data_IF_993888137290
#
_entry.id   IF_993888137290
#
_cell.length_a   1.000
_cell.length_b   1.000
_cell.length_c   1.000
_cell.angle_alpha   90.00
_cell.angle_beta   90.00
_cell.angle_gamma   90.00
#
_symmetry.space_group_name_H-M   'P 1'
#
loop_
_entity.id
_entity.type
_entity.pdbx_description
1 polymer ?
#
# COMPACT_ATOMS: atom_id res chain seq x y z
N UNK A 1 0.60 -24.70 -11.11
CA UNK A 1 0.22 -22.52 -11.01
C UNK A 1 -0.87 -22.72 -11.02
N UNK A 2 -1.73 -22.52 -9.88
CA UNK A 2 -3.30 -21.70 -9.32
C UNK A 2 -2.58 -20.52 -9.99
N UNK A 3 -3.64 -20.16 -10.95
CA UNK A 3 -4.05 -18.60 -11.65
C UNK A 3 -4.17 -17.65 -10.72
N UNK A 4 -4.08 -16.36 -10.86
CA UNK A 4 -4.72 -15.23 -9.64
C UNK A 4 -6.01 -15.55 -10.45
N UNK A 5 -7.26 -15.96 -8.95
CA UNK A 5 -8.87 -15.85 -9.42
C UNK A 5 -8.98 -14.45 -9.69
N UNK A 6 -8.41 -13.54 -10.08
CA UNK A 6 -8.78 -12.30 -10.75
C UNK A 6 -8.19 -12.02 -11.90
N UNK A 7 -9.00 -11.57 -12.95
CA UNK A 7 -8.66 -10.61 -14.08
C UNK A 7 -7.76 -9.93 -14.54
N UNK A 8 -6.55 -10.14 -13.84
CA UNK A 8 -5.16 -9.38 -14.44
C UNK A 8 -4.70 -9.40 -15.71
N UNK A 9 -4.41 -8.65 -16.23
CA UNK A 9 -3.55 -8.94 -17.72
C UNK A 9 -2.23 -7.99 -17.14
N UNK A 10 -1.09 -9.38 -16.36
CA UNK A 10 0.12 -8.35 -15.76
C UNK A 10 0.99 -7.41 -17.53
N UNK A 11 1.10 -6.50 -17.90
CA UNK A 11 2.19 -5.45 -19.19
C UNK A 11 3.03 -5.74 -18.67
N UNK A 12 3.85 -6.74 -19.77
CA UNK A 12 5.46 -6.70 -19.63
C UNK A 12 6.49 -5.65 -20.34
N UNK A 13 5.66 -4.54 -20.53
CA UNK A 13 6.50 -3.36 -20.84
C UNK A 13 6.59 -2.68 -19.29
N UNK A 14 5.53 -2.57 -18.95
CA UNK A 14 5.65 -2.20 -17.49
C UNK A 14 6.48 -3.03 -16.72
N UNK A 15 6.71 -4.16 -16.70
CA UNK A 15 7.53 -4.95 -15.50
C UNK A 15 9.45 -4.66 -16.07
N UNK A 16 9.36 -4.22 -17.30
CA UNK A 16 10.68 -4.21 -17.95
C UNK A 16 10.92 -2.21 -17.78
N UNK A 17 10.07 -1.63 -17.40
CA UNK A 17 10.00 -0.09 -17.46
C UNK A 17 10.70 0.52 -15.04
N UNK A 18 9.73 -1.00 -14.85
CA UNK A 18 10.14 -0.84 -13.33
C UNK A 18 10.65 -2.10 -12.83
N UNK A 19 11.78 -1.88 -12.21
CA UNK A 19 12.76 -3.10 -11.77
C UNK A 19 12.70 -2.50 -10.19
N UNK A 20 12.69 -3.73 -9.41
CA UNK A 20 12.34 -3.40 -8.24
C UNK A 20 13.50 -2.37 -7.40
N UNK A 21 12.89 -2.09 -6.54
CA UNK A 21 13.47 -0.86 -5.97
C UNK A 21 14.76 -1.79 -4.66
N UNK A 22 14.16 -2.53 -3.96
CA UNK A 22 14.98 -3.75 -3.29
C UNK A 22 14.96 -5.19 -3.95
N UNK A 23 15.87 -5.22 -4.99
CA UNK A 23 16.39 -6.97 -5.85
C UNK A 23 16.19 -7.82 -4.66
N UNK A 24 15.13 -8.94 -4.77
CA UNK A 24 15.35 -10.32 -4.01
C UNK A 24 16.83 -10.73 -3.60
N UNK A 25 16.96 -11.04 -2.48
CA UNK A 25 18.07 -11.77 -2.09
C UNK A 25 18.42 -13.39 -2.92
N UNK A 26 19.77 -13.74 -3.39
CA UNK A 26 19.95 -14.87 -3.80
C UNK A 26 20.01 -15.75 -2.46
N UNK A 27 19.73 -17.11 -2.81
CA UNK A 27 19.91 -18.17 -1.41
C UNK A 27 21.24 -18.38 -0.48
N UNK A 28 22.58 -17.55 -1.49
CA UNK A 28 23.69 -17.60 -0.46
C UNK A 28 23.73 -15.88 0.44
N UNK A 29 23.22 -15.25 -0.68
CA UNK A 29 22.82 -13.77 -0.04
C UNK A 29 22.08 -13.78 1.19
N UNK A 30 21.02 -14.30 1.19
CA UNK A 30 19.94 -14.90 2.41
C UNK A 30 20.44 -15.15 3.61
N UNK A 31 21.08 -16.50 3.07
CA UNK A 31 21.47 -17.06 4.56
C UNK A 31 22.97 -16.24 5.45
N UNK A 32 23.61 -15.61 4.22
CA UNK A 32 24.57 -14.82 4.72
C UNK A 32 24.40 -13.96 5.92
N UNK A 33 23.36 -13.00 5.18
CA UNK A 33 22.88 -11.84 5.84
C UNK A 33 21.72 -12.34 7.40
N UNK A 34 21.04 -13.49 6.91
CA UNK A 34 20.40 -14.22 8.19
C UNK A 34 21.39 -14.86 9.48
N UNK A 35 22.38 -14.77 9.14
CA UNK A 35 23.72 -15.42 10.02
C UNK A 35 24.48 -13.81 10.42
N UNK A 36 23.97 -13.01 10.31
CA UNK A 36 24.34 -11.99 10.94
C UNK A 36 23.93 -10.96 12.25
N UNK A 37 22.62 -11.90 12.21
CA UNK A 37 21.34 -11.74 13.15
C UNK A 37 21.67 -12.01 14.58
N UNK A 38 21.62 -11.14 15.35
CA UNK A 38 21.96 -11.88 16.89
C UNK A 38 20.95 -12.41 17.71
N UNK A 39 19.84 -12.55 17.12
CA UNK A 39 18.91 -13.25 17.38
C UNK A 39 18.07 -12.47 19.05
N UNK A 40 18.41 -11.48 19.42
CA UNK A 40 17.89 -10.54 20.44
C UNK A 40 16.31 -11.49 20.73
N UNK A 41 16.62 -11.21 22.24
CA UNK A 41 15.57 -11.84 23.04
C UNK A 41 14.70 -10.70 23.31
N UNK A 42 15.22 -9.67 23.74
CA UNK A 42 13.94 -8.26 23.72
C UNK A 42 14.09 -7.58 22.45
N UNK A 43 13.84 -8.46 20.96
CA UNK A 43 14.14 -7.66 19.71
C UNK A 43 13.49 -6.17 19.71
N UNK A 44 14.60 -5.07 19.37
CA UNK A 44 13.69 -4.10 19.27
C UNK A 44 13.15 -3.91 17.98
N UNK A 45 13.36 -4.63 16.70
CA UNK A 45 13.29 -4.83 15.33
C UNK A 45 11.62 -5.36 15.55
N UNK A 46 11.40 -6.42 16.31
CA UNK A 46 10.11 -6.79 16.16
C UNK A 46 9.34 -5.87 17.49
N UNK A 47 9.56 -4.85 18.24
CA UNK A 47 8.51 -4.12 18.82
C UNK A 47 8.59 -3.02 17.82
N UNK A 48 9.31 -2.87 17.05
CA UNK A 48 8.74 -1.75 16.10
C UNK A 48 8.06 -2.14 14.97
N UNK A 49 8.10 -3.56 14.94
CA UNK A 49 6.59 -3.74 13.30
C UNK A 49 5.35 -3.64 14.36
N UNK A 50 4.43 -3.06 14.02
CA UNK A 50 3.14 -2.86 13.92
C UNK A 50 2.33 -4.37 14.49
N UNK A 51 2.32 -4.88 12.93
CA UNK A 51 1.68 -6.67 13.84
C UNK A 51 2.96 -7.13 14.43
N UNK A 52 3.71 -6.64 15.18
CA UNK A 52 4.91 -7.51 15.97
C UNK A 52 5.47 -8.76 15.46
N UNK A 53 5.42 -9.28 13.97
CA UNK A 53 6.59 -9.79 13.20
C UNK A 53 7.90 -10.43 14.50
N UNK A 54 7.56 -11.59 14.59
CA UNK A 54 9.15 -12.26 15.55
C UNK A 54 9.94 -12.74 14.62
N UNK A 55 10.76 -11.52 14.29
CA UNK A 55 11.65 -11.27 13.77
C UNK A 55 12.85 -12.15 13.08
N UNK A 56 13.59 -12.07 15.04
CA UNK A 56 14.49 -13.13 15.58
C UNK A 56 14.55 -14.40 14.96
N UNK A 57 12.74 -14.62 15.31
CA UNK A 57 12.37 -15.94 14.69
C UNK A 57 12.66 -16.58 13.51
N UNK A 58 11.86 -15.68 12.68
CA UNK A 58 12.02 -15.26 11.14
C UNK A 58 13.37 -15.69 10.48
N UNK A 59 14.07 -15.15 10.89
CA UNK A 59 15.11 -14.81 10.32
C UNK A 59 16.57 -16.24 10.86
N UNK A 60 16.03 -16.18 12.12
CA UNK A 60 16.94 -18.11 12.55
C UNK A 60 16.50 -18.74 11.56
N UNK A 61 15.17 -18.94 11.09
CA UNK A 61 14.91 -20.43 10.06
C UNK A 61 15.41 -20.15 9.04
N UNK A 62 15.30 -18.90 8.44
CA UNK A 62 16.09 -18.77 7.19
C UNK A 62 17.78 -19.37 7.19
N UNK A 63 18.37 -18.86 8.42
CA UNK A 63 19.48 -19.17 8.70
C UNK A 63 20.03 -20.99 8.85
N UNK A 64 18.99 -21.57 9.42
CA UNK A 64 18.60 -23.05 9.42
C UNK A 64 17.75 -23.41 8.11
N UNK A 65 17.75 -23.02 6.88
CA UNK A 65 17.21 -23.32 5.54
C UNK A 65 15.64 -23.80 6.29
N UNK A 66 15.31 -23.08 6.89
CA UNK A 66 13.70 -24.09 6.78
C UNK A 66 12.64 -22.43 6.65
N UNK A 67 13.09 -22.52 5.35
CA UNK A 67 12.19 -21.24 4.71
C UNK A 67 10.48 -21.43 5.08
N UNK A 68 9.25 -22.17 4.81
CA UNK A 68 8.59 -22.48 4.82
C UNK A 68 8.15 -22.09 6.00
N UNK A 69 8.98 -22.38 7.27
CA UNK A 69 8.73 -22.05 8.77
C UNK A 69 9.06 -20.94 8.68
N UNK A 70 9.80 -20.71 8.07
CA UNK A 70 10.35 -18.83 8.31
C UNK A 70 8.71 -17.76 7.77
N UNK A 71 8.55 -18.10 6.59
CA UNK A 71 7.36 -17.95 6.20
C UNK A 71 6.21 -17.77 6.76
N UNK A 72 5.53 -19.35 7.34
CA UNK A 72 4.45 -19.00 8.61
C UNK A 72 4.94 -18.13 9.67
N UNK A 73 5.93 -18.12 10.28
CA UNK A 73 5.94 -16.99 11.44
C UNK A 73 5.70 -15.69 11.14
N UNK A 74 6.40 -15.02 9.82
CA UNK A 74 5.59 -13.92 9.31
C UNK A 74 4.18 -13.77 9.22
N UNK A 75 3.47 -14.84 8.29
CA UNK A 75 2.02 -14.79 7.90
C UNK A 75 1.08 -14.79 8.88
N UNK A 76 1.88 -15.35 10.46
CA UNK A 76 1.03 -15.66 11.57
C UNK A 76 1.04 -14.20 12.51
N UNK A 77 1.99 -13.69 11.97
CA UNK A 77 1.88 -11.54 12.58
C UNK A 77 0.99 -10.93 11.63
N UNK A 78 1.55 -11.29 10.00
CA UNK A 78 0.70 -10.34 9.20
C UNK A 78 0.70 -10.91 8.08
N UNK A 79 -0.42 -11.28 7.26
CA UNK A 79 -0.86 -12.49 6.11
C UNK A 79 -0.44 -11.06 5.26
N UNK A 80 0.02 -9.93 4.71
CA UNK A 80 0.93 -9.38 3.97
C UNK A 80 2.15 -9.00 3.78
N UNK A 81 2.43 -10.52 4.61
CA UNK A 81 3.90 -10.10 4.71
C UNK A 81 5.09 -10.12 3.37
N UNK A 82 4.15 -10.29 2.19
CA UNK A 82 5.04 -10.13 0.95
C UNK A 82 4.89 -9.04 0.42
N UNK A 83 3.72 -8.17 0.70
CA UNK A 83 3.75 -6.82 0.69
C UNK A 83 4.63 -5.79 1.37
N UNK A 84 4.31 -6.22 2.41
CA UNK A 84 5.55 -5.51 3.90
C UNK A 84 6.45 -5.71 3.21
N UNK A 85 6.89 -6.60 2.93
CA UNK A 85 8.57 -7.11 3.12
C UNK A 85 9.31 -5.57 1.65
N UNK A 86 8.18 -5.21 1.06
CA UNK A 86 8.50 -4.11 -0.21
C UNK A 86 8.48 -3.80 0.18
N UNK A 87 6.96 -2.57 0.71
CA UNK A 87 6.94 -1.23 0.55
C UNK A 87 7.39 -0.78 2.35
N UNK A 88 7.47 -1.64 3.27
CA UNK A 88 7.50 -0.74 4.39
C UNK A 88 8.50 0.50 4.52
N UNK A 89 8.56 1.12 5.52
CA UNK A 89 9.63 2.38 5.46
C UNK A 89 10.81 1.61 6.54
N UNK A 90 11.67 0.69 6.10
CA UNK A 90 12.26 -0.47 7.22
C UNK A 90 13.15 0.38 8.09
N UNK A 91 14.20 1.71 7.21
CA UNK A 91 14.91 2.27 7.93
C UNK A 91 14.27 3.26 8.85
N UNK A 92 12.62 3.17 8.77
CA UNK A 92 12.33 4.01 10.48
C UNK A 92 11.35 3.17 11.03
N UNK A 93 11.28 1.34 11.14
CA UNK A 93 11.06 0.59 11.38
C UNK A 93 12.13 -0.52 11.99
N UNK A 94 11.59 -1.53 11.29
CA UNK A 94 12.29 -2.84 12.29
C UNK A 94 14.03 -2.95 12.21
N UNK A 95 13.91 -2.23 10.62
CA UNK A 95 15.99 -2.02 10.37
C UNK A 95 16.40 -0.64 10.73
N UNK A 96 15.38 0.42 11.48
CA UNK A 96 15.68 1.37 11.80
C UNK A 96 16.15 0.90 13.38
N UNK A 97 15.15 0.02 13.92
CA UNK A 97 15.23 -0.17 15.07
C UNK A 97 16.72 -1.13 15.83
N UNK A 98 17.01 -1.43 14.88
CA UNK A 98 18.03 -2.69 14.62
C UNK A 98 19.13 -2.69 15.57
N UNK A 99 19.67 -3.52 16.52
CA UNK A 99 20.59 -3.21 17.53
C UNK A 99 21.97 -3.31 16.81
N UNK A 100 22.40 -3.66 16.16
CA UNK A 100 23.59 -3.34 15.17
C UNK A 100 23.68 -2.38 14.57
N UNK A 101 22.49 -1.12 14.57
CA UNK A 101 23.18 0.34 14.45
C UNK A 101 23.74 1.11 15.53
N UNK A 102 23.79 0.38 16.65
CA UNK A 102 24.27 0.64 18.16
C UNK A 102 25.77 0.68 18.12
N UNK A 103 26.29 -0.54 17.24
CA UNK A 103 27.40 -0.39 16.94
C UNK A 103 28.37 0.10 15.58
N UNK A 104 27.32 0.63 14.76
CA UNK A 104 28.33 1.76 13.86
C UNK A 104 28.52 0.42 12.86
N UNK A 105 26.96 -0.83 12.92
CA UNK A 105 27.18 -1.69 11.49
C UNK A 105 26.10 -1.11 10.83
N UNK A 106 25.96 -1.93 9.49
CA UNK A 106 24.83 -2.07 8.99
C UNK A 106 23.63 -2.93 9.50
N UNK A 107 22.53 -2.25 9.83
CA UNK A 107 21.02 -3.04 9.88
C UNK A 107 21.15 -4.29 9.31
N UNK A 108 21.01 -5.85 10.37
CA UNK A 108 19.81 -6.36 8.93
C UNK A 108 19.01 -6.17 8.00
N UNK A 109 19.16 -6.50 7.04
CA UNK A 109 18.37 -6.24 5.64
C UNK A 109 17.05 -7.35 6.64
N UNK A 110 16.17 -6.82 7.00
CA UNK A 110 15.21 -7.61 7.59
C UNK A 110 14.25 -7.62 6.01
N UNK A 111 13.65 -6.54 5.72
CA UNK A 111 12.65 -6.86 4.62
C UNK A 111 12.96 -7.48 3.48
N UNK A 112 14.29 -7.42 2.53
CA UNK A 112 14.89 -8.37 1.78
C UNK A 112 14.73 -9.86 2.60
N UNK A 113 15.17 -10.37 3.83
CA UNK A 113 15.01 -11.69 4.48
C UNK A 113 13.15 -12.06 3.92
N UNK A 114 12.51 -10.96 4.64
CA UNK A 114 11.15 -11.10 4.99
C UNK A 114 10.39 -11.70 3.08
N UNK A 115 11.12 -11.16 2.29
CA UNK A 115 10.80 -11.30 0.99
C UNK A 115 11.66 -12.34 0.35
N UNK A 116 12.90 -12.72 0.96
CA UNK A 116 13.45 -14.36 0.48
C UNK A 116 12.37 -15.37 1.08
N UNK A 117 11.68 -14.85 2.18
CA UNK A 117 11.11 -16.07 3.13
C UNK A 117 9.92 -15.94 2.15
N UNK A 118 8.83 -14.80 1.76
CA UNK A 118 7.78 -14.90 1.43
C UNK A 118 7.87 -15.56 -0.01
N UNK A 119 8.82 -15.15 -0.84
CA UNK A 119 8.61 -15.42 -2.55
C UNK A 119 9.13 -16.80 -2.45
N UNK A 120 10.14 -17.77 -1.72
CA UNK A 120 9.58 -19.04 -1.77
C UNK A 120 8.45 -19.77 -0.85
N UNK A 121 7.74 -19.02 -0.29
CA UNK A 121 6.22 -19.30 0.16
C UNK A 121 5.73 -19.77 -0.80
N UNK A 122 5.37 -18.53 -1.47
CA UNK A 122 4.40 -18.71 -3.19
C UNK A 122 5.19 -19.73 -3.87
N UNK A 123 6.25 -19.72 -4.43
CA UNK A 123 6.84 -20.36 -5.51
C UNK A 123 6.77 -21.56 -5.13
N UNK A 124 6.61 -22.09 -4.16
CA UNK A 124 6.67 -23.61 -3.63
C UNK A 124 4.86 -23.98 -4.04
N UNK A 125 4.03 -23.53 -4.20
CA UNK A 125 2.27 -23.24 -4.17
C UNK A 125 2.42 -23.44 -2.84
N UNK A 126 2.81 -22.76 -1.59
CA UNK A 126 2.66 -23.52 -0.48
C UNK A 126 0.98 -22.40 0.37
N UNK A 127 0.02 -23.40 1.39
CA UNK A 127 -0.78 -22.55 1.50
C UNK A 127 -0.91 -22.36 2.60
N UNK A 128 -1.70 -21.60 3.28
CA UNK A 128 -2.48 -21.35 4.89
C UNK A 128 -3.14 -22.34 5.40
N UNK A 129 -3.28 -23.20 6.08
CA UNK A 129 -4.47 -23.65 6.87
C UNK A 129 -5.95 -23.66 6.82
N UNK A 130 -6.62 -23.65 6.65
CA UNK A 130 -8.06 -23.56 6.75
C UNK A 130 -8.51 -24.18 8.06
N UNK A 131 -9.36 -23.37 8.70
CA UNK A 131 -10.26 -23.56 9.63
C UNK A 131 -11.08 -25.39 9.75
N UNK A 132 -10.24 -26.63 10.79
CA UNK A 132 -11.62 -26.91 10.81
C UNK A 132 -12.60 -26.81 11.93
N UNK A 133 -12.77 -25.67 12.30
CA UNK A 133 -13.82 -25.14 13.06
C UNK A 133 -14.98 -24.34 11.86
N UNK A 134 -16.11 -24.63 12.14
CA UNK A 134 -17.16 -23.70 11.13
C UNK A 134 -17.92 -22.90 12.32
N UNK A 135 -17.81 -21.69 12.38
CA UNK A 135 -18.76 -20.52 13.09
C UNK A 135 -19.78 -20.25 12.14
N UNK A 136 -21.14 -20.25 12.76
CA UNK A 136 -22.66 -19.78 11.77
C UNK A 136 -22.37 -18.38 11.55
N UNK A 137 -22.35 -17.46 12.24
CA UNK A 137 -21.63 -16.11 12.31
C UNK A 137 -21.47 -15.34 10.59
N UNK A 138 -22.21 -14.62 10.03
CA UNK A 138 -21.43 -13.64 8.90
C UNK A 138 -20.82 -12.66 9.10
N UNK A 139 -19.56 -12.64 8.53
CA UNK A 139 -19.19 -10.98 8.67
C UNK A 139 -18.93 -10.40 7.37
N UNK A 140 -19.03 -9.00 6.94
CA UNK A 140 -18.73 -8.39 5.90
C UNK A 140 -17.85 -7.31 6.07
N UNK A 141 -16.83 -7.04 5.36
CA UNK A 141 -15.67 -5.95 5.33
C UNK A 141 -15.99 -5.17 4.00
N UNK A 142 -16.18 -4.46 4.53
CA UNK A 142 -16.70 -3.10 3.38
C UNK A 142 -14.53 -2.45 3.00
N UNK A 143 -14.58 -2.60 1.57
CA UNK A 143 -13.29 -2.41 1.22
C UNK A 143 -12.24 -3.55 0.64
N UNK A 144 -11.53 -3.77 -0.29
CA UNK A 144 -10.56 -5.14 -0.20
C UNK A 144 -9.28 -4.23 0.10
N UNK A 145 -9.17 -3.16 0.71
CA UNK A 145 -7.50 -2.89 1.27
C UNK A 145 -6.87 -3.48 2.46
N UNK A 146 -5.67 -3.35 2.88
CA UNK A 146 -4.89 -3.98 3.33
C UNK A 146 -5.55 -4.38 4.97
N UNK A 147 -6.59 -3.51 5.48
CA UNK A 147 -7.01 -3.61 6.66
C UNK A 147 -8.14 -4.96 6.58
N UNK A 148 -9.13 -4.71 5.53
CA UNK A 148 -9.95 -5.73 5.35
C UNK A 148 -9.17 -7.02 5.28
N UNK A 149 -8.33 -6.58 4.39
CA UNK A 149 -7.74 -8.28 4.07
C UNK A 149 -7.37 -8.94 5.12
N UNK A 150 -6.59 -8.23 6.16
CA UNK A 150 -6.15 -8.52 7.34
C UNK A 150 -7.67 -9.34 8.34
N UNK A 151 -8.09 -8.32 8.37
CA UNK A 151 -9.44 -8.52 9.22
C UNK A 151 -10.30 -10.13 8.79
N UNK A 152 -10.37 -10.23 7.45
CA UNK A 152 -10.68 -11.31 6.58
C UNK A 152 -10.26 -12.31 7.14
N UNK A 153 -8.79 -12.18 6.92
CA UNK A 153 -7.74 -13.52 7.27
C UNK A 153 -7.95 -13.98 8.95
N UNK A 154 -8.04 -13.30 9.12
CA UNK A 154 -8.31 -13.51 10.79
C UNK A 154 -9.48 -14.33 11.17
N UNK A 155 -10.50 -13.64 10.49
CA UNK A 155 -12.12 -14.11 11.08
C UNK A 155 -11.95 -15.31 9.92
N UNK A 156 -11.66 -15.81 9.12
CA UNK A 156 -11.58 -17.31 8.26
C UNK A 156 -10.55 -18.36 8.81
N UNK A 157 -9.64 -18.00 9.51
CA UNK A 157 -8.66 -18.67 10.29
C UNK A 157 -9.62 -19.33 11.39
N UNK A 158 -9.94 -18.10 11.84
CA UNK A 158 -11.03 -18.78 12.98
C UNK A 158 -12.49 -19.38 12.87
N UNK A 159 -12.70 -19.81 11.49
CA UNK A 159 -14.10 -20.74 11.10
C UNK A 159 -14.81 -19.29 10.70
N UNK A 160 -15.32 -18.59 10.74
CA UNK A 160 -16.41 -17.27 10.35
C UNK A 160 -16.68 -17.38 8.63
N UNK A 161 -17.87 -17.36 8.25
CA UNK A 161 -18.08 -17.30 7.17
C UNK A 161 -17.79 -15.63 6.20
N UNK A 162 -16.78 -15.17 6.09
CA UNK A 162 -16.35 -14.01 5.67
C UNK A 162 -16.40 -13.48 4.27
N UNK A 163 -16.99 -12.14 4.16
CA UNK A 163 -17.78 -11.98 2.71
C UNK A 163 -16.87 -10.42 2.33
N UNK A 164 -15.77 -10.04 1.80
CA UNK A 164 -15.40 -8.48 1.40
C UNK A 164 -15.81 -7.98 0.05
N UNK A 165 -16.69 -6.96 0.20
CA UNK A 165 -17.24 -5.91 -1.04
C UNK A 165 -16.40 -4.92 -1.19
N UNK A 166 -16.07 -5.00 -2.16
CA UNK A 166 -14.94 -3.97 -3.02
C UNK A 166 -15.65 -3.19 -4.32
N UNK A 167 -15.42 -1.98 -4.41
CA UNK A 167 -15.96 -0.90 -5.53
C UNK A 167 -15.72 -0.94 -6.81
N UNK A 168 -14.17 -1.52 -6.87
CA UNK A 168 -13.04 -1.71 -8.01
C UNK A 168 -12.98 -3.04 -8.38
N UNK A 169 -12.58 -3.55 -9.70
CA UNK A 169 -12.81 -4.78 -10.36
C UNK A 169 -11.47 -5.38 -9.53
N UNK A 170 -10.49 -5.05 -8.69
CA UNK A 170 -9.34 -5.90 -8.24
C UNK A 170 -9.39 -5.50 -6.78
N UNK A 171 -9.15 -6.39 -6.30
CA UNK A 171 -9.00 -6.35 -4.63
C UNK A 171 -7.60 -5.51 -4.58
N UNK A 172 -7.10 -5.27 -3.46
CA UNK A 172 -5.78 -4.93 -2.61
C UNK A 172 -5.21 -3.39 -2.13
N UNK A 173 -6.74 -2.97 -2.83
CA UNK A 173 -6.51 -1.25 -1.97
C UNK A 173 -5.78 -0.89 -3.39
N UNK A 174 -4.44 0.34 -1.96
CA UNK A 174 -3.43 0.86 -2.70
C UNK A 174 -2.26 -0.11 -2.85
N UNK A 175 -2.66 -0.99 -2.10
CA UNK A 175 -0.93 -2.12 -2.31
C UNK A 175 -1.54 -2.69 -4.32
N UNK A 176 -2.20 -3.04 -4.64
CA UNK A 176 -2.56 -3.01 -6.20
C UNK A 176 -2.61 -1.98 -6.84
N UNK A 177 -3.30 -0.72 -6.32
CA UNK A 177 -3.59 0.31 -7.32
C UNK A 177 -2.87 1.51 -7.28
N UNK A 178 -2.18 1.97 -5.28
CA UNK A 178 -1.68 3.23 -5.72
C UNK A 178 -0.15 3.20 -4.69
N UNK A 179 0.72 2.20 -5.15
CA UNK A 179 2.14 2.24 -4.60
C UNK A 179 2.71 2.03 -6.50
N UNK A 180 3.67 2.84 -6.13
CA UNK A 180 4.54 2.70 -7.55
C UNK A 180 4.68 1.05 -7.67
N UNK A 181 5.03 0.56 -9.09
CA UNK A 181 4.72 -0.34 -9.40
C UNK A 181 6.47 -1.02 -9.06
N UNK A 182 7.57 0.12 -8.81
CA UNK A 182 9.15 -0.93 -8.60
C UNK A 182 9.14 -0.45 -7.27
N UNK A 183 8.16 -0.48 -6.57
CA UNK A 183 7.97 -1.19 -5.01
C UNK A 183 6.94 -2.38 -5.10
N UNK A 184 5.99 -2.33 -5.45
CA UNK A 184 5.07 -3.47 -5.42
C UNK A 184 4.59 -4.06 -6.63
N UNK A 185 4.75 -5.01 -7.40
CA UNK A 185 3.94 -5.67 -8.59
C UNK A 185 2.12 -5.49 -8.14
N UNK A 186 1.73 -4.78 -8.62
CA UNK A 186 0.08 -5.60 -8.92
C UNK A 186 -0.08 -6.90 -8.50
N UNK A 187 0.63 -8.15 -9.41
CA UNK A 187 0.68 -9.67 -9.36
C UNK A 187 0.75 -9.92 -8.12
N UNK A 188 2.10 -9.27 -7.38
CA UNK A 188 2.07 -9.29 -6.02
C UNK A 188 1.35 -9.33 -5.02
N UNK A 189 0.84 -8.40 -4.96
CA UNK A 189 -0.23 -7.44 -4.36
C UNK A 189 -1.80 -8.82 -4.38
N UNK A 190 -2.28 -9.25 -5.96
CA UNK A 190 -2.66 -10.17 -5.98
C UNK A 190 -2.87 -11.47 -5.71
N UNK A 191 -1.37 -11.79 -5.76
CA UNK A 191 -1.34 -13.40 -5.03
C UNK A 191 -1.32 -13.41 -3.87
N UNK A 192 -1.41 -12.47 -2.77
CA UNK A 192 -1.61 -12.30 -1.36
C UNK A 192 -2.97 -12.32 -0.68
N UNK A 193 -3.84 -11.41 -1.93
CA UNK A 193 -5.53 -11.48 -2.06
C UNK A 193 -5.73 -13.24 -2.41
N UNK A 194 -5.27 -13.63 -3.36
CA UNK A 194 -5.29 -15.04 -4.02
C UNK A 194 -5.34 -16.30 -2.65
N UNK A 195 -4.36 -15.73 -1.81
CA UNK A 195 -3.96 -16.93 -0.70
C UNK A 195 -5.28 -16.44 0.55
N UNK A 196 -5.17 -15.43 0.83
CA UNK A 196 -6.70 -15.04 1.35
C UNK A 196 -8.11 -15.50 1.18
N UNK A 197 -8.45 -15.46 -0.35
CA UNK A 197 -9.63 -16.50 -0.84
C UNK A 197 -9.51 -17.78 -0.73
N UNK A 198 -8.21 -18.22 -0.82
CA UNK A 198 -7.84 -19.91 0.30
C UNK A 198 -8.26 -20.11 0.85
N UNK A 199 -8.66 -19.00 1.69
CA UNK A 199 -9.25 -19.56 3.05
C UNK A 199 -10.39 -19.99 3.56
N UNK A 200 -11.27 -19.22 2.10
CA UNK A 200 -12.99 -19.37 2.09
C UNK A 200 -13.51 -18.32 2.25
N UNK A 201 -12.78 -17.07 1.95
CA UNK A 201 -13.39 -15.57 1.98
C UNK A 201 -13.70 -15.40 0.45
N UNK A 202 -15.05 -15.27 0.60
CA UNK A 202 -15.88 -14.61 -0.51
C UNK A 202 -15.43 -12.86 -0.84
N UNK A 203 -15.66 -12.42 -2.23
CA UNK A 203 -15.01 -11.44 -2.56
C UNK A 203 -16.32 -11.12 -3.93
N UNK A 204 -16.68 -10.04 -3.26
CA UNK A 204 -18.12 -8.94 -4.25
C UNK A 204 -17.32 -7.96 -4.84
N UNK A 205 -17.01 -8.21 -5.99
CA UNK A 205 -16.45 -6.77 -6.88
C UNK A 205 -17.63 -6.03 -7.61
N UNK A 206 -17.09 -4.52 -7.88
CA UNK A 206 -18.26 -4.03 -8.39
C UNK A 206 -19.07 -3.40 -7.52
N UNK A 207 -19.00 -3.43 -6.26
CA UNK A 207 -20.22 -3.30 -5.40
C UNK A 207 -20.03 -2.05 -4.08
N UNK A 208 -20.64 -0.97 -4.72
CA UNK A 208 -20.09 0.41 -3.82
C UNK A 208 -21.12 0.23 -2.70
N UNK A 209 -20.89 1.00 -1.33
CA UNK A 209 -21.77 0.91 -0.22
C UNK A 209 -21.33 2.16 0.12
N UNK A 210 -22.59 3.38 -0.35
CA UNK A 210 -22.26 4.81 0.15
C UNK A 210 -23.31 5.61 1.19
N UNK A 211 -24.83 5.15 1.05
CA UNK A 211 -25.71 5.22 1.45
C UNK A 211 -26.01 4.34 2.78
N UNK A 212 -27.33 4.91 3.80
CA UNK A 212 -28.05 4.54 4.79
C UNK A 212 -28.46 3.20 4.55
N UNK A 213 -29.31 3.32 3.28
CA UNK A 213 -29.71 1.72 3.01
C UNK A 213 -29.01 0.82 2.90
N UNK A 214 -27.93 1.16 2.23
CA UNK A 214 -26.68 -0.37 1.93
C UNK A 214 -26.12 -0.65 3.06
N UNK A 215 -26.27 0.06 4.33
CA UNK A 215 -25.43 0.28 5.39
C UNK A 215 -26.37 -1.26 6.29
N UNK A 216 -28.25 -0.45 6.45
CA UNK A 216 -29.23 -1.08 6.84
C UNK A 216 -29.17 -2.89 6.07
N UNK A 217 -29.43 -2.60 4.81
CA UNK A 217 -29.17 -4.14 4.27
C UNK A 217 -28.21 -4.68 4.35
N UNK A 218 -26.92 -4.51 5.30
CA UNK A 218 -25.78 -5.27 5.20
C UNK A 218 -26.14 -5.30 7.07
N UNK A 219 -26.83 -4.90 7.34
CA UNK A 219 -26.81 -5.15 9.14
C UNK A 219 -27.80 -6.25 9.11
N UNK A 220 -28.83 -6.16 7.71
CA UNK A 220 -29.97 -7.78 8.25
C UNK A 220 -29.21 -8.73 7.55
N UNK A 221 -28.26 -8.75 6.95
CA UNK A 221 -27.58 -10.50 6.19
C UNK A 221 -26.63 -10.43 7.39
N UNK A 222 -25.74 -9.41 8.00
CA UNK A 222 -24.24 -9.55 8.77
C UNK A 222 -24.18 -9.36 9.96
N UNK A 223 -23.81 -10.13 10.88
CA UNK A 223 -23.51 -10.73 12.14
C UNK A 223 -22.69 -9.28 12.80
N UNK A 224 -21.55 -9.07 12.15
CA UNK A 224 -20.96 -8.06 12.02
C UNK A 224 -20.20 -7.80 10.71
N UNK A 225 -19.77 -5.89 10.96
CA UNK A 225 -19.31 -5.49 9.49
C UNK A 225 -17.76 -4.70 10.45
N UNK A 226 -17.23 -4.98 9.18
CA UNK A 226 -15.87 -4.16 9.48
C UNK A 226 -15.84 -3.38 8.26
N UNK A 227 -15.52 -2.05 8.52
CA UNK A 227 -15.14 -0.79 7.82
C UNK A 227 -14.17 -0.63 7.44
N UNK A 228 -13.20 -0.95 6.01
CA UNK A 228 -11.92 -1.09 6.09
C UNK A 228 -11.55 -0.08 4.49
N UNK A 229 -12.28 0.89 4.08
CA UNK A 229 -12.60 1.41 3.14
C UNK A 229 -11.52 2.26 2.70
N UNK A 230 -10.13 2.54 3.69
CA UNK A 230 -9.37 3.75 3.60
C UNK A 230 -9.97 5.00 3.28
N UNK A 231 -8.84 6.12 2.46
CA UNK A 231 -9.07 7.03 2.04
C UNK A 231 -10.08 7.59 1.08
N UNK A 232 -10.63 8.51 0.61
CA UNK A 232 -10.93 8.99 -0.90
C UNK A 232 -10.53 9.26 -1.69
N UNK A 233 -11.08 10.22 -2.31
CA UNK A 233 -10.14 11.03 -3.78
C UNK A 233 -8.99 11.66 -3.14
N UNK A 234 -8.07 11.94 -4.24
CA UNK A 234 -6.98 12.69 -4.11
C UNK A 234 -7.47 14.71 -3.95
N UNK A 235 -7.35 14.69 -3.48
CA UNK A 235 -7.35 16.57 -3.24
C UNK A 235 -6.91 17.04 -4.66
N UNK A 236 -8.19 18.00 -5.22
CA UNK A 236 -7.59 18.60 -6.48
C UNK A 236 -7.35 19.89 -6.39
N UNK A 237 -6.34 20.69 -7.05
CA UNK A 237 -5.56 21.79 -7.18
C UNK A 237 -7.01 22.91 -7.27
N UNK A 238 -7.39 23.64 -6.70
CA UNK A 238 -8.20 24.96 -6.49
C UNK A 238 -7.43 26.20 -7.27
N UNK A 239 -7.28 25.86 -8.26
CA UNK A 239 -6.69 27.11 -9.53
C UNK A 239 -6.74 26.84 -10.64
N UNK A 240 -7.41 28.10 -12.04
CA UNK A 240 -7.49 28.27 -12.94
C UNK A 240 -7.01 26.99 -13.65
N UNK A 241 -7.42 26.29 -14.44
CA UNK A 241 -6.93 25.07 -15.68
C UNK A 241 -6.59 23.89 -14.95
N UNK A 242 -6.96 23.84 -13.81
CA UNK A 242 -7.15 22.38 -12.70
C UNK A 242 -8.33 21.63 -13.17
N UNK A 243 -8.95 21.49 -13.91
CA UNK A 243 -10.09 20.52 -14.39
C UNK A 243 -9.95 20.36 -15.83
N UNK A 244 -8.66 20.62 -16.46
CA UNK A 244 -7.87 20.34 -17.76
C UNK A 244 -7.50 18.68 -17.63
N UNK A 245 -7.88 17.84 -19.20
CA UNK A 245 -8.16 16.05 -19.21
C UNK A 245 -6.83 15.72 -19.09
N UNK A 246 -5.44 16.56 -18.78
CA UNK A 246 -4.06 16.16 -18.49
C UNK A 246 -3.47 16.87 -17.10
N UNK A 247 -4.43 16.98 -16.26
CA UNK A 247 -4.56 17.26 -15.08
C UNK A 247 -4.70 15.76 -14.21
N UNK A 248 -4.01 14.39 -14.18
CA UNK A 248 -4.64 13.72 -13.59
C UNK A 248 -3.68 13.44 -12.29
N UNK A 249 -4.90 13.05 -11.09
CA UNK A 249 -4.64 12.75 -9.93
C UNK A 249 -3.39 11.70 -9.72
N UNK A 250 -2.32 12.08 -8.64
CA UNK A 250 -1.34 10.70 -8.92
C UNK A 250 -1.69 9.21 -8.52
N UNK A 251 -2.80 9.06 -7.78
CA UNK A 251 -2.83 7.99 -6.76
C UNK A 251 -3.50 6.82 -9.04
N UNK A 252 -4.60 8.09 -9.01
CA UNK A 252 -5.21 7.53 -11.24
C UNK A 252 -4.41 7.34 -11.71
N UNK A 253 -3.18 8.13 -11.68
CA UNK A 253 -1.97 8.34 -12.34
C UNK A 253 -0.95 6.83 -12.30
N UNK A 254 -1.10 6.32 -11.26
CA UNK A 254 -0.71 4.96 -10.67
C UNK A 254 -1.28 4.38 -11.25
N UNK A 255 -2.72 4.11 -11.15
CA UNK A 255 -3.64 2.89 -11.17
C UNK A 255 -3.79 2.65 -12.54
N UNK A 256 -3.40 3.57 -13.59
CA UNK A 256 -3.95 3.34 -15.08
C UNK A 256 -2.79 2.63 -15.60
N UNK A 257 -1.53 3.26 -15.19
CA UNK A 257 -0.38 1.98 -15.73
C UNK A 257 -0.08 1.01 -15.04
N UNK A 258 -0.41 0.60 -13.78
CA UNK A 258 -0.09 -0.44 -12.71
C UNK A 258 -1.52 -1.56 -13.02
N UNK A 259 -2.64 -1.31 -13.68
CA UNK A 259 -3.40 -2.11 -13.65
C UNK A 259 -4.37 -2.23 -15.13
N UNK A 260 -4.68 -0.93 -15.81
CA UNK A 260 -4.84 -0.64 -17.51
C UNK A 260 -3.67 -0.79 -18.50
N UNK A 261 -2.33 -1.14 -18.22
CA UNK A 261 -1.11 -0.79 -18.64
C UNK A 261 -1.51 0.50 -19.65
N UNK A 262 -1.59 1.51 -19.42
CA UNK A 262 -1.87 2.90 -19.86
C UNK A 262 -0.66 3.75 -19.51
N UNK A 263 0.20 3.54 -20.73
CA UNK A 263 1.78 4.20 -20.57
C UNK A 263 2.06 5.77 -21.11
N UNK A 264 0.73 6.41 -21.35
CA UNK A 264 0.57 7.60 -21.81
C UNK A 264 1.21 8.43 -20.54
N UNK A 265 2.32 9.43 -20.46
CA UNK A 265 2.41 10.45 -20.15
C UNK A 265 3.21 12.13 -20.96
N UNK A 266 3.00 13.13 -20.54
CA UNK A 266 3.52 14.06 -20.85
C UNK A 266 5.26 13.82 -21.12
N UNK A 267 5.63 15.18 -21.89
CA UNK A 267 7.21 15.38 -21.78
C UNK A 267 7.55 16.16 -20.70
N UNK A 268 7.20 17.14 -20.33
CA UNK A 268 7.43 18.07 -19.70
C UNK A 268 6.23 17.89 -18.08
N UNK A 269 6.39 17.35 -17.26
CA UNK A 269 5.45 16.93 -16.05
C UNK A 269 5.98 17.37 -14.91
N UNK A 270 5.09 18.04 -14.24
CA UNK A 270 5.13 18.76 -13.29
C UNK A 270 4.34 17.84 -11.94
N UNK A 271 4.44 17.38 -11.18
CA UNK A 271 3.88 16.72 -9.68
C UNK A 271 4.03 17.96 -8.88
N UNK A 272 2.61 17.88 -8.20
CA UNK A 272 2.53 19.23 -7.11
C UNK A 272 2.13 18.37 -5.35
N UNK A 273 3.11 18.51 -4.77
CA UNK A 273 2.94 18.13 -3.59
C UNK A 273 4.71 17.03 -3.18
N UNK A 274 5.10 17.14 -1.99
CA UNK A 274 6.03 16.92 -1.32
C UNK A 274 6.09 15.35 -0.71
N UNK A 275 4.91 14.70 -0.62
CA UNK A 275 4.86 13.07 0.47
C UNK A 275 5.11 12.10 -0.83
N UNK A 276 5.49 11.10 -0.19
CA UNK A 276 5.92 9.77 -0.57
C UNK A 276 4.81 9.50 -2.08
N UNK A 277 3.78 9.81 -2.18
CA UNK A 277 3.01 9.33 -3.31
C UNK A 277 3.22 10.51 -4.37
N UNK A 278 3.93 11.51 -4.48
CA UNK A 278 4.32 12.60 -4.88
C UNK A 278 5.70 12.40 -5.64
N UNK A 279 6.62 12.09 -4.56
CA UNK A 279 7.99 10.77 -5.09
C UNK A 279 7.40 9.59 -6.19
N UNK A 280 6.29 8.71 -5.62
CA UNK A 280 6.09 7.69 -6.21
C UNK A 280 5.75 8.31 -7.75
N UNK A 281 4.80 8.88 -8.17
CA UNK A 281 4.28 9.68 -9.22
C UNK A 281 5.25 10.52 -10.05
N UNK A 282 5.88 10.84 -9.66
CA UNK A 282 7.43 11.78 -10.27
C UNK A 282 8.32 10.63 -11.33
N UNK A 283 9.22 9.11 -10.12
CA UNK A 283 9.61 8.94 -10.14
C UNK A 283 8.78 7.47 -11.57
N UNK A 284 8.04 7.27 -11.62
CA UNK A 284 7.04 6.69 -11.90
C UNK A 284 6.90 7.42 -13.43
N UNK A 285 6.62 8.59 -13.47
CA UNK A 285 6.58 9.40 -15.27
C UNK A 285 7.58 9.55 -15.77
N UNK A 286 8.96 9.69 -14.86
CA UNK A 286 10.51 9.20 -15.49
C UNK A 286 10.25 8.31 -15.99
N UNK A 287 10.38 6.72 -15.79
CA UNK A 287 10.39 5.72 -16.33
C UNK A 287 9.57 5.28 -17.56
N UNK A 288 8.18 6.46 -17.60
CA UNK A 288 7.32 5.77 -18.28
C UNK A 288 7.50 6.57 -20.00
N UNK A 289 8.94 7.44 -19.31
CA UNK A 289 9.69 7.90 -20.27
C UNK A 289 9.23 9.90 -20.92
N UNK A 290 8.82 10.15 -19.67
CA UNK A 290 8.88 11.62 -19.49
C UNK A 290 10.39 12.12 -19.58
N UNK A 291 10.78 13.27 -20.04
CA UNK A 291 11.93 13.84 -20.09
C UNK A 291 12.74 14.58 -19.25
N UNK A 292 11.50 15.62 -19.00
CA UNK A 292 12.00 16.05 -17.72
C UNK A 292 10.25 16.06 -16.41
N UNK A 293 10.83 16.13 -15.44
CA UNK A 293 9.91 15.68 -14.29
C UNK A 293 10.23 16.62 -12.64
N UNK A 294 9.03 17.95 -12.68
CA UNK A 294 9.58 18.73 -11.75
C UNK A 294 8.78 18.51 -10.60
N UNK A 295 8.83 18.28 -9.46
CA UNK A 295 8.32 18.50 -8.20
C UNK A 295 7.97 19.96 -7.58
N UNK A 296 6.77 20.20 -7.90
CA UNK A 296 6.79 21.68 -7.52
C UNK A 296 5.77 21.44 -5.91
N UNK A 297 6.67 22.38 -4.43
CA UNK A 297 6.28 22.14 -3.45
C UNK A 297 6.08 23.53 -3.44
N UNK A 298 4.88 23.90 -2.03
CA UNK A 298 4.76 25.26 -1.47
C UNK A 298 5.97 25.80 -0.37
N UNK A 299 6.07 24.82 0.32
CA UNK A 299 6.85 24.29 1.42
C UNK A 299 8.66 24.60 1.29
N UNK A 300 9.45 24.85 2.38
CA UNK A 300 10.58 24.52 1.97
C UNK A 300 11.13 22.62 1.68
N UNK A 301 11.94 22.40 1.61
CA UNK A 301 12.85 20.91 1.38
C UNK A 301 12.99 20.12 2.63
N UNK A 302 13.09 20.85 4.20
CA UNK A 302 13.21 21.29 5.54
C UNK A 302 11.81 20.37 5.71
N UNK A 303 10.55 20.83 4.78
CA UNK A 303 9.09 20.48 5.36
C UNK A 303 8.81 19.49 4.43
N UNK A 304 9.52 18.69 3.96
CA UNK A 304 8.97 17.48 3.21
C UNK A 304 8.00 16.31 4.01
N UNK A 305 7.34 16.11 3.28
CA UNK A 305 6.82 14.65 4.04
C UNK A 305 7.31 12.85 3.78
N UNK A 306 7.61 13.48 2.54
CA UNK A 306 8.74 12.36 2.36
C UNK A 306 9.39 11.82 2.72
N UNK A 307 9.71 10.41 2.89
CA UNK A 307 10.85 10.05 3.64
C UNK A 307 12.31 10.42 3.00
N UNK A 308 13.59 10.39 3.19
CA UNK A 308 14.80 10.82 3.19
C UNK A 308 15.33 10.11 2.13
N UNK A 309 15.31 8.63 2.20
CA UNK A 309 15.45 7.66 0.98
C UNK A 309 14.51 7.60 -0.58
N UNK A 310 13.39 8.36 0.06
CA UNK A 310 12.77 8.26 -1.42
C UNK A 310 13.19 9.50 -1.68
N UNK A 311 12.90 10.65 -0.95
CA UNK A 311 13.70 11.86 -2.06
C UNK A 311 15.01 11.46 -2.81
N UNK A 312 15.89 10.84 -2.14
CA UNK A 312 17.12 10.18 -2.64
C UNK A 312 17.30 9.64 -3.94
N UNK A 313 15.94 8.41 -4.14
CA UNK A 313 16.04 8.17 -5.18
C UNK A 313 15.45 8.65 -6.29
N UNK A 314 14.74 9.78 -5.70
CA UNK A 314 14.01 10.75 -6.94
C UNK A 314 14.84 11.41 -7.58
N UNK A 315 16.07 11.64 -6.58
CA UNK A 315 17.08 12.39 -7.34
C UNK A 315 18.07 11.66 -8.24
N UNK A 316 17.96 10.76 -7.91
CA UNK A 316 19.12 9.51 -8.73
C UNK A 316 18.27 9.01 -9.92
N UNK A 317 16.67 9.44 -9.97
CA UNK A 317 16.05 9.44 -11.49
C UNK A 317 15.73 10.45 -11.69
N UNK A 318 17.00 11.51 -12.02
CA UNK A 318 17.07 12.79 -11.98
C UNK A 318 15.53 13.92 -12.54
N UNK A 319 14.51 13.52 -10.83
CA UNK A 319 13.58 13.89 -10.57
C UNK A 319 14.34 15.64 -10.04
N UNK A 320 13.49 17.09 -11.17
CA UNK A 320 13.89 18.26 -10.50
C UNK A 320 12.96 18.53 -9.23
N UNK A 321 13.42 19.66 -8.42
CA UNK A 321 12.38 20.65 -7.41
C UNK A 321 12.35 21.73 -7.41
N UNK A 322 11.37 22.05 -7.00
CA UNK A 322 11.00 23.81 -7.09
C UNK A 322 10.01 23.43 -5.83
N UNK A 323 11.01 24.64 -4.93
CA UNK A 323 10.74 24.59 -3.52
C UNK A 323 10.04 26.04 -2.95
N UNK A 324 9.52 26.15 -2.18
CA UNK A 324 8.88 27.31 -1.71
C UNK A 324 7.95 28.06 -2.87
N UNK A 325 7.40 27.22 -4.19
CA UNK A 325 6.53 27.36 -5.57
C UNK A 325 5.25 27.23 -5.01
N UNK A 326 4.22 27.86 -5.09
CA UNK A 326 2.93 27.76 -4.75
C UNK A 326 2.26 28.24 -6.21
N UNK A 327 1.74 26.86 -6.97
CA UNK A 327 0.93 26.88 -8.22
C UNK A 327 -0.33 28.06 -8.36
N UNK A 328 -0.50 28.69 -9.02
CA UNK A 328 -1.44 29.59 -8.75
C UNK A 328 -2.30 29.58 -10.37
N UNK A 329 -1.99 29.23 -11.52
CA UNK A 329 -2.68 28.98 -12.66
C UNK A 329 -2.13 27.82 -12.82
N UNK A 330 -2.70 27.23 -14.19
CA UNK A 330 -2.33 26.02 -15.82
C UNK A 330 -2.87 26.38 -16.87
N UNK A 331 -2.19 27.19 -17.61
CA UNK A 331 -2.19 27.64 -18.84
C UNK A 331 -2.34 26.71 -19.97
N UNK A 332 -3.40 26.21 -20.92
CA UNK A 332 -3.31 25.80 -22.26
C UNK A 332 -3.43 26.98 -23.32
N UNK A 333 -2.88 26.63 -24.24
CA UNK A 333 -2.50 26.93 -25.96
C UNK A 333 -4.26 27.00 -26.14
N UNK A 334 -4.72 27.99 -26.17
CA UNK A 334 -6.21 28.30 -27.04
C UNK A 334 -6.07 27.64 -28.48
N UNK A 335 -5.24 27.47 -29.15
CA UNK A 335 -5.24 27.20 -30.61
C UNK A 335 -5.43 25.47 -30.58
N UNK A 336 -4.81 24.77 -29.98
CA UNK A 336 -4.38 23.52 -29.45
C UNK A 336 -5.29 22.88 -28.39
N UNK A 337 -5.76 23.60 -27.24
CA UNK A 337 -6.12 23.35 -26.21
C UNK A 337 -4.73 22.42 -25.13
N UNK A 338 -4.02 22.21 -25.44
CA UNK A 338 -2.67 21.45 -24.87
C UNK A 338 -2.22 22.65 -23.41
N UNK A 339 -1.93 22.20 -22.47
CA UNK A 339 -1.01 22.43 -21.24
C UNK A 339 0.05 22.77 -21.90
N UNK A 340 0.40 24.29 -21.64
CA UNK A 340 1.94 25.02 -21.92
C UNK A 340 2.83 24.81 -20.95
N UNK A 341 2.10 25.20 -19.44
CA UNK A 341 3.13 26.02 -19.10
C UNK A 341 2.21 25.70 -16.93
N UNK A 342 2.35 25.69 -16.19
CA UNK A 342 2.16 26.12 -14.76
C UNK A 342 2.89 27.65 -14.21
N UNK A 343 1.99 28.43 -13.81
CA UNK A 343 2.44 29.58 -13.11
C UNK A 343 2.43 29.27 -11.90
N UNK A 344 3.60 29.73 -11.49
CA UNK A 344 3.50 29.66 -9.98
C UNK A 344 4.21 31.06 -9.46
N UNK A 345 4.07 30.92 -8.12
CA UNK A 345 4.66 32.04 -7.03
C UNK A 345 5.41 31.74 -6.19
N UNK A 346 7.10 32.81 -6.00
CA UNK A 346 7.68 32.76 -5.22
C UNK A 346 7.89 33.82 -4.69
N UNK A 347 8.03 33.64 -3.49
CA UNK A 347 8.17 35.18 -2.58
C UNK A 347 7.54 36.81 -3.27
N UNK A 348 6.56 36.57 -3.92
CA UNK A 348 5.75 37.83 -4.49
C UNK A 348 6.06 37.56 -5.89
N UNK A 349 6.89 37.10 -6.51
CA UNK A 349 7.45 36.91 -7.45
C UNK A 349 6.39 35.56 -8.42
N UNK A 350 6.02 36.08 -9.48
CA UNK A 350 5.36 34.95 -10.72
C UNK A 350 6.56 34.55 -11.69
N UNK A 351 6.42 32.89 -11.87
CA UNK A 351 7.33 32.76 -12.87
C UNK A 351 6.92 31.11 -13.39
N UNK A 352 6.91 30.85 -14.90
CA UNK A 352 6.40 29.41 -15.22
C UNK A 352 7.14 28.12 -15.63
N UNK A 353 6.66 27.26 -15.33
CA UNK A 353 7.23 26.02 -15.61
C UNK A 353 6.83 25.53 -16.84
N UNK A 354 7.36 25.06 -18.08
CA UNK A 354 6.63 24.52 -18.78
C UNK A 354 6.40 23.25 -18.27
N UNK A 355 5.42 23.02 -18.94
CA UNK A 355 4.63 21.52 -18.52
C UNK A 355 3.67 21.21 -19.61
N UNK A 356 3.40 19.78 -19.80
CA UNK A 356 2.17 19.25 -20.63
C UNK A 356 0.81 18.14 -19.72
N UNK A 357 1.54 18.14 -18.58
CA UNK A 357 0.80 17.02 -17.96
C UNK A 357 1.28 17.41 -16.39
N UNK A 358 0.20 17.63 -15.75
CA UNK A 358 0.26 17.78 -13.95
C UNK A 358 -0.61 16.93 -13.20
N UNK A 359 0.23 16.37 -12.49
CA UNK A 359 -0.20 15.71 -11.42
C UNK A 359 0.04 15.48 -10.34
N UNK A 360 -1.33 16.02 -9.49
CA UNK A 360 -1.50 16.89 -8.02
C UNK A 360 -1.16 15.59 -7.09
N UNK A 361 -0.62 15.61 -6.31
CA UNK A 361 -0.25 14.81 -5.23
C UNK A 361 -0.13 15.60 -4.15
N UNK A 362 -1.50 16.04 -3.68
CA UNK A 362 -1.24 16.71 -2.13
C UNK A 362 -2.30 16.10 -0.99
N UNK A 363 -2.48 15.06 -1.54
CA UNK A 363 -3.02 14.42 -0.29
C UNK A 363 -4.80 13.83 -0.39
N UNK A 364 -5.25 12.78 0.36
CA UNK A 364 -6.73 12.30 0.34
C UNK A 364 -7.82 12.93 1.02
N UNK A 365 -8.78 13.13 0.64
CA UNK A 365 -9.73 13.56 1.55
C UNK A 365 -10.25 12.26 2.50
N UNK A 366 -10.37 12.46 3.61
CA UNK A 366 -11.04 11.20 4.75
C UNK A 366 -12.53 11.20 4.04
N UNK A 367 -12.53 9.55 4.35
CA UNK A 367 -14.78 9.57 4.05
C UNK A 367 -15.48 9.61 5.10
N UNK A 368 -15.87 10.93 5.37
CA UNK A 368 -16.46 10.79 7.04
C UNK A 368 -17.57 10.62 6.99
N UNK A 369 -18.61 9.87 5.98
CA UNK A 369 -19.90 10.09 5.78
C UNK A 369 -20.11 8.26 6.34
N UNK A 370 -19.58 7.67 6.00
CA UNK A 370 -19.53 6.24 6.69
C UNK A 370 -19.26 6.15 7.68
N UNK A 371 -18.43 6.64 8.59
CA UNK A 371 -17.68 6.45 10.25
C UNK A 371 -18.07 7.42 11.45
N UNK A 372 -19.35 8.52 10.52
CA UNK A 372 -19.14 9.57 11.68
C UNK A 372 -20.62 9.30 12.44
N UNK A 373 -20.89 7.95 12.67
CA UNK A 373 -22.51 7.72 13.17
C UNK A 373 -22.37 6.78 14.42
N UNK A 374 -22.98 7.00 15.24
CA UNK A 374 -22.96 6.14 16.58
C UNK A 374 -23.94 4.91 16.01
N UNK A 375 -23.30 4.02 15.59
CA UNK A 375 -24.01 2.30 15.09
C UNK A 375 -24.19 1.49 15.83
N UNK A 376 -24.68 0.71 15.72
CA UNK A 376 -24.98 -0.49 16.38
C UNK A 376 -23.79 -1.14 16.81
N UNK A 377 -23.73 -2.48 18.07
CA UNK A 377 -22.43 -2.38 18.43
C UNK A 377 -21.87 -3.84 17.38
N UNK A 378 -22.30 -3.89 16.02
CA UNK A 378 -21.77 -5.01 14.84
C UNK A 378 -20.55 -3.87 14.56
N UNK A 379 -20.56 -2.94 14.63
CA UNK A 379 -19.87 -2.43 13.70
C UNK A 379 -18.09 -2.06 14.17
N UNK A 380 -17.33 -2.32 13.46
CA UNK A 380 -15.69 -2.37 13.42
C UNK A 380 -15.09 -1.32 12.16
N UNK A 381 -14.15 -1.04 12.89
CA UNK A 381 -13.28 -0.24 11.69
C UNK A 381 -11.80 0.28 11.82
N UNK A 382 -11.16 0.25 10.65
CA UNK A 382 -9.27 0.35 11.05
C UNK A 382 -9.13 0.75 9.66
N UNK A 383 -7.75 0.91 9.32
CA UNK A 383 -6.63 1.46 8.75
C UNK A 383 -7.06 2.80 8.64
N UNK A 384 -6.82 3.15 7.26
CA UNK A 384 -6.57 4.33 6.66
C UNK A 384 -7.53 5.70 7.20
N UNK A 385 -9.43 4.87 6.76
CA UNK A 385 -9.95 5.33 6.94
C UNK A 385 -10.44 6.12 8.66
N UNK A 386 -9.85 5.43 9.51
CA UNK A 386 -9.66 5.69 11.00
C UNK A 386 -7.98 6.40 11.42
N UNK A 387 -7.17 5.81 11.06
CA UNK A 387 -6.11 6.44 11.08
C UNK A 387 -5.74 8.06 10.41
N UNK A 388 -6.22 8.13 9.70
CA UNK A 388 -5.93 9.76 8.67
C UNK A 388 -4.84 9.05 7.87
N UNK A 389 -3.99 7.83 7.49
CA UNK A 389 -3.81 7.39 6.34
C UNK A 389 -1.75 7.20 7.02
N UNK A 390 -0.95 5.63 7.02
CA UNK A 390 -0.41 5.00 7.70
C UNK A 390 0.33 4.65 6.71
N UNK A 391 1.44 3.77 7.30
CA UNK A 391 1.85 2.62 6.24
C UNK A 391 1.17 1.21 6.26
N UNK A 392 1.18 0.29 4.98
CA UNK A 392 0.30 -0.75 4.80
C UNK A 392 0.57 -1.85 6.38
N UNK A 393 1.21 -2.04 6.92
CA UNK A 393 1.97 -2.50 8.02
C UNK A 393 0.76 -2.03 9.39
N UNK A 394 0.88 -0.65 9.46
CA UNK A 394 -0.42 -0.42 10.29
C UNK A 394 -1.69 -0.93 9.86
N UNK A 395 -2.18 -0.75 8.72
CA UNK A 395 -3.41 -0.99 8.53
C UNK A 395 -3.40 -2.88 8.31
N UNK A 396 -2.84 -3.19 8.02
CA UNK A 396 -2.73 -4.45 8.61
C UNK A 396 -2.80 -5.17 9.92
N UNK A 397 -2.23 -4.29 10.88
CA UNK A 397 -2.00 -4.66 12.04
C UNK A 397 -3.62 -4.06 12.86
N UNK A 398 -4.27 -2.83 12.71
CA UNK A 398 -5.42 -2.79 12.33
C UNK A 398 -6.82 -3.44 12.43
N UNK A 399 -6.55 -4.17 10.96
CA UNK A 399 -7.20 -5.21 10.76
C UNK A 399 -7.16 -6.17 11.45
N UNK A 400 -6.51 -6.65 11.53
CA UNK A 400 -5.89 -8.04 12.91
C UNK A 400 -6.76 -7.99 13.79
N UNK A 401 -6.27 -6.55 14.71
CA UNK A 401 -6.94 -6.44 16.22
C UNK A 401 -8.78 -6.44 15.59
N UNK A 402 -8.99 -5.76 14.78
CA UNK A 402 -10.55 -5.81 14.73
C UNK A 402 -11.32 -7.37 14.28
N UNK A 403 -10.49 -8.16 13.76
CA UNK A 403 -10.68 -9.05 13.57
C UNK A 403 -10.89 -10.36 14.98
N UNK A 404 -9.74 -10.43 15.33
CA UNK A 404 -9.64 -10.51 17.13
C UNK A 404 -10.62 -10.08 17.95
N UNK A 405 -10.96 -8.92 17.75
CA UNK A 405 -12.43 -8.16 18.46
C UNK A 405 -13.38 -8.76 18.28
N UNK A 406 -13.51 -8.64 16.41
CA UNK A 406 -14.88 -9.47 16.19
C UNK A 406 -15.11 -10.90 17.01
N UNK A 407 -14.39 -11.69 16.87
CA UNK A 407 -14.48 -12.95 17.18
C UNK A 407 -14.29 -13.18 18.97
N UNK A 408 -13.95 -12.37 19.68
CA UNK A 408 -14.14 -12.21 20.80
C UNK A 408 -15.71 -12.03 21.45
N UNK A 409 -15.92 -10.84 20.31
CA UNK A 409 -18.01 -10.59 20.64
C UNK A 409 -18.64 -11.81 20.36
N UNK A 410 -18.38 -12.79 19.70
CA UNK A 410 -19.20 -14.10 19.82
C UNK A 410 -18.59 -14.95 20.32
N UNK A 411 -17.83 -15.41 21.96
CA UNK A 411 -17.24 -16.33 22.29
C UNK A 411 -16.51 -17.37 21.95
N UNK A 412 -16.23 -18.23 22.72
CA UNK A 412 -15.20 -19.04 22.20
C UNK A 412 -16.29 -20.20 21.84
N UNK A 413 -15.96 -21.21 20.11
CA UNK A 413 -16.95 -21.91 19.84
C UNK A 413 -16.98 -23.25 20.73
N UNK A 414 -16.10 -23.54 21.67
CA UNK A 414 -15.61 -24.65 22.36
C UNK A 414 -16.01 -24.09 23.75
N UNK A 415 -16.76 -23.32 23.79
CA UNK A 415 -17.19 -22.79 25.92
C UNK A 415 -18.68 -23.29 26.18
#
# INVERSE_FOLDING_TARGET
MGGVPFAFQDSAEVARRFPDLHPAFDPNEALTEANRCLNCFDAPCAAACPTHIDVPRFIKKIATQNLTGSALTILDANVLGASCSRVCPVEVLCEGACVMQRYNKQPIAIGRLQRHAMDHFFERGARLPKSSVKREQKIVCIGAGPASLACAAELAQQGFSVTVIERRALPGGLNTYGVAEYKLRAPDSLREVAMIADLGVEFRFGVSVESESDLAALEQEYDAIFVGIGLGAMHGLSIPGANHHDVIDALEFIARYKTAGQLHVGNDVVVVGAGNTAIDAAIAARRLGAPQVTIVYRRTENEMSAFGFEYEHAKQEEVTFEWSAQPIAIHADPASGRIVSMECERRGSNFHLLCDMVIPAIGQAPLGSLLQRNRSPKYYAGGDCVNGGREVVDAVAEGKRAGVAIAASFGDPDA
#
